data_IF_071185492646
#
_entry.id   IF_071185492646
#
_cell.length_a   1.000
_cell.length_b   1.000
_cell.length_c   1.000
_cell.angle_alpha   90.00
_cell.angle_beta   90.00
_cell.angle_gamma   90.00
#
_symmetry.space_group_name_H-M   'P 1'
#
loop_
_entity.id
_entity.type
_entity.pdbx_description
1 polymer ?
#
# COMPACT_ATOMS: atom_id res chain seq x y z
N UNK A 1 37.93 -4.70 38.88
CA UNK A 1 38.21 -3.45 37.78
C UNK A 1 38.80 -4.73 36.59
N UNK A 2 39.04 -5.70 36.74
CA UNK A 2 39.39 -5.99 35.84
C UNK A 2 39.12 -7.09 34.54
N UNK A 3 37.73 -6.75 34.70
CA UNK A 3 36.59 -7.12 33.72
C UNK A 3 36.43 -5.42 32.38
N UNK A 4 36.45 -4.67 33.31
CA UNK A 4 36.13 -3.41 32.38
C UNK A 4 36.88 -3.31 31.40
N UNK A 5 38.46 -3.51 31.94
CA UNK A 5 39.70 -3.41 31.00
C UNK A 5 39.84 -4.35 29.65
N UNK A 6 39.30 -5.87 30.17
CA UNK A 6 39.09 -6.63 28.73
C UNK A 6 37.68 -6.07 27.82
N UNK A 7 36.76 -5.98 28.21
CA UNK A 7 35.36 -5.22 27.41
C UNK A 7 36.12 -4.04 26.62
N UNK A 8 36.89 -3.10 27.16
CA UNK A 8 37.57 -1.94 26.31
C UNK A 8 38.70 -2.31 25.01
N UNK A 9 39.23 -3.40 25.45
CA UNK A 9 40.07 -3.75 24.82
C UNK A 9 39.74 -4.28 23.31
N UNK A 10 38.23 -5.39 24.01
CA UNK A 10 37.88 -5.63 23.07
C UNK A 10 36.94 -4.80 21.45
N UNK A 11 36.27 -3.27 22.49
CA UNK A 11 35.76 -2.55 21.43
C UNK A 11 36.96 -1.92 20.62
N UNK A 12 37.65 -1.68 21.07
CA UNK A 12 38.97 -1.23 20.32
C UNK A 12 39.43 -1.78 19.06
N UNK A 13 39.96 -3.30 19.38
CA UNK A 13 39.90 -4.31 18.02
C UNK A 13 38.97 -4.24 16.91
N UNK A 14 37.56 -3.91 17.45
CA UNK A 14 37.01 -4.26 16.50
C UNK A 14 36.97 -3.08 15.64
N UNK A 15 36.83 -2.02 16.34
CA UNK A 15 37.01 -0.59 15.47
C UNK A 15 38.30 -0.20 14.68
N UNK A 16 39.49 -1.04 15.15
CA UNK A 16 40.74 -1.00 13.92
C UNK A 16 40.04 -2.16 12.74
N UNK A 17 39.75 -2.59 12.74
CA UNK A 17 39.21 -3.70 11.88
C UNK A 17 38.58 -2.68 10.50
N UNK A 18 37.76 -2.19 12.02
CA UNK A 18 36.12 -1.85 10.05
C UNK A 18 37.08 -0.19 9.89
N UNK A 19 38.19 0.29 10.43
CA UNK A 19 38.86 1.21 9.55
C UNK A 19 39.99 0.27 8.45
N UNK A 20 40.31 -1.06 8.66
CA UNK A 20 40.93 -1.22 7.72
C UNK A 20 40.37 -2.05 6.19
N UNK A 21 38.91 -2.53 7.14
CA UNK A 21 38.54 -2.75 5.51
C UNK A 21 37.58 -1.68 4.68
N UNK A 22 37.41 -0.34 5.27
CA UNK A 22 37.08 0.75 4.75
C UNK A 22 38.25 1.45 3.68
N UNK A 23 39.24 1.58 3.92
CA UNK A 23 40.36 1.60 3.25
C UNK A 23 40.72 0.74 1.68
N UNK A 24 40.36 -0.76 2.42
CA UNK A 24 40.82 -1.38 1.33
C UNK A 24 39.77 -1.50 0.05
N UNK A 25 38.26 -0.62 0.34
CA UNK A 25 37.25 -0.66 -0.67
C UNK A 25 37.52 0.32 -1.35
N UNK A 26 38.38 1.37 -1.18
CA UNK A 26 38.37 2.57 -2.35
C UNK A 26 39.26 2.73 -3.32
N UNK A 27 40.18 1.40 -2.84
CA UNK A 27 41.56 1.52 -4.17
C UNK A 27 40.95 0.59 -5.33
N UNK A 28 39.94 0.25 -5.48
CA UNK A 28 39.63 -0.43 -6.69
C UNK A 28 38.90 -0.27 -8.03
N UNK A 29 38.73 1.76 -7.76
CA UNK A 29 37.65 2.20 -8.41
C UNK A 29 38.95 2.82 -9.31
N UNK A 30 39.83 2.90 -10.51
CA UNK A 30 40.24 3.35 -11.15
C UNK A 30 40.78 2.81 -12.53
N UNK A 31 40.32 3.06 -14.03
CA UNK A 31 41.11 2.63 -15.07
C UNK A 31 40.14 2.67 -16.63
N UNK A 32 40.18 4.04 -17.00
CA UNK A 32 40.59 4.13 -17.92
C UNK A 32 40.06 3.54 -19.63
N UNK A 33 39.71 4.28 -20.09
CA UNK A 33 39.12 3.64 -21.52
C UNK A 33 37.96 4.78 -22.40
N UNK A 34 39.55 5.78 -23.68
CA UNK A 34 39.13 6.83 -24.09
C UNK A 34 38.99 6.51 -25.55
N UNK A 35 38.33 7.45 -26.56
CA UNK A 35 38.73 7.92 -28.13
C UNK A 35 37.28 6.87 -28.52
N UNK A 36 36.56 7.19 -29.59
CA UNK A 36 36.70 8.28 -30.59
C UNK A 36 35.74 7.89 -31.92
N UNK A 37 34.99 9.09 -32.28
CA UNK A 37 35.26 9.49 -33.37
C UNK A 37 33.60 10.63 -33.92
N UNK A 38 34.07 10.88 -34.77
CA UNK A 38 32.85 12.27 -35.50
C UNK A 38 32.49 11.17 -36.68
N UNK A 39 31.08 11.72 -37.06
CA UNK A 39 30.55 12.53 -38.38
C UNK A 39 28.92 12.78 -38.35
N UNK A 40 28.53 13.97 -38.91
CA UNK A 40 28.09 14.11 -40.14
C UNK A 40 26.60 13.48 -40.37
N UNK A 41 25.53 14.04 -40.78
CA UNK A 41 25.11 15.45 -41.36
C UNK A 41 23.64 15.10 -41.72
N UNK A 42 22.79 16.00 -41.19
CA UNK A 42 20.98 16.30 -41.56
C UNK A 42 21.21 16.65 -43.11
N UNK A 43 19.90 16.67 -43.07
CA UNK A 43 19.01 17.00 -44.23
C UNK A 43 19.44 16.94 -46.03
N UNK A 44 18.51 16.63 -46.71
CA UNK A 44 17.54 17.18 -47.26
C UNK A 44 16.18 16.38 -47.79
N UNK A 45 14.94 16.64 -47.69
CA UNK A 45 14.07 17.08 -49.21
C UNK A 45 13.63 15.72 -50.29
N UNK A 46 12.83 14.70 -49.57
CA UNK A 46 11.42 15.29 -50.70
C UNK A 46 11.55 14.61 -51.67
N UNK A 47 10.13 13.87 -51.44
CA UNK A 47 9.18 12.91 -53.14
C UNK A 47 9.72 12.05 -53.54
N UNK A 48 9.33 11.05 -53.83
CA UNK A 48 8.43 9.76 -54.47
C UNK A 48 8.30 8.99 -54.06
N UNK A 49 6.64 8.03 -54.12
CA UNK A 49 5.94 7.51 -54.36
C UNK A 49 5.13 6.78 -53.25
N UNK A 50 3.84 7.39 -53.29
CA UNK A 50 2.78 7.13 -52.49
C UNK A 50 2.12 6.27 -53.59
N UNK A 51 2.67 4.96 -54.32
CA UNK A 51 2.38 3.51 -54.79
C UNK A 51 2.59 2.81 -53.92
N UNK A 52 3.47 2.40 -52.86
CA UNK A 52 4.14 1.10 -52.01
C UNK A 52 3.40 0.76 -50.64
N UNK A 53 3.11 1.69 -50.31
CA UNK A 53 2.61 1.32 -48.62
C UNK A 53 1.60 0.86 -48.52
N UNK A 54 0.02 0.74 -49.28
CA UNK A 54 -0.81 0.06 -49.21
C UNK A 54 -0.07 -1.37 -49.28
N UNK A 55 1.09 -2.28 -49.68
CA UNK A 55 0.85 -3.54 -49.71
C UNK A 55 1.67 -4.00 -48.62
N UNK A 56 2.48 -3.38 -48.06
CA UNK A 56 3.27 -3.77 -46.65
C UNK A 56 2.62 -3.81 -45.89
N UNK A 57 1.25 -3.03 -45.62
CA UNK A 57 0.86 -2.81 -43.64
C UNK A 57 -0.29 -4.20 -44.27
N UNK A 58 -0.87 -4.91 -45.26
CA UNK A 58 -1.49 -6.13 -44.92
C UNK A 58 -0.71 -7.17 -44.68
N UNK A 59 0.44 -7.46 -45.50
CA UNK A 59 1.37 -8.62 -44.75
C UNK A 59 1.60 -8.46 -43.04
N UNK A 60 2.30 -7.16 -43.16
CA UNK A 60 2.75 -7.35 -41.53
C UNK A 60 1.56 -7.30 -40.36
N UNK A 61 0.34 -6.97 -40.56
CA UNK A 61 -1.01 -7.21 -39.74
C UNK A 61 -1.26 -8.73 -39.54
N UNK A 62 -0.88 -9.50 -40.36
CA UNK A 62 -1.43 -10.96 -40.72
C UNK A 62 -0.48 -11.81 -39.91
N UNK A 63 0.82 -11.27 -39.91
CA UNK A 63 1.69 -11.82 -39.17
C UNK A 63 2.16 -11.94 -37.67
N UNK A 64 1.04 -10.68 -37.40
CA UNK A 64 1.47 -10.57 -35.85
C UNK A 64 -0.26 -10.82 -34.64
N UNK A 65 -0.68 -11.89 -35.22
CA UNK A 65 -1.92 -12.04 -34.99
C UNK A 65 -1.78 -13.84 -34.52
N UNK A 66 -0.79 -14.29 -34.29
CA UNK A 66 -0.33 -15.76 -34.26
C UNK A 66 0.34 -16.46 -33.42
N UNK A 67 1.09 -15.26 -32.69
CA UNK A 67 2.08 -15.76 -31.23
C UNK A 67 1.75 -15.66 -30.05
N UNK A 68 0.17 -15.09 -29.79
CA UNK A 68 0.11 -15.41 -28.62
C UNK A 68 -0.86 -15.96 -28.21
N UNK A 69 -0.76 -17.41 -28.38
CA UNK A 69 -1.05 -18.73 -27.92
C UNK A 69 -0.39 -19.82 -27.27
N UNK A 70 0.65 -19.46 -25.97
CA UNK A 70 1.25 -20.58 -25.88
C UNK A 70 2.29 -19.93 -24.62
N UNK A 71 2.02 -18.67 -23.72
CA UNK A 71 2.68 -18.15 -22.55
C UNK A 71 2.75 -18.86 -21.72
N UNK A 72 3.91 -19.86 -21.38
CA UNK A 72 3.74 -20.61 -19.93
C UNK A 72 3.80 -19.43 -18.65
N UNK A 73 3.03 -19.57 -17.95
CA UNK A 73 2.85 -18.41 -16.05
C UNK A 73 3.40 -19.48 -15.68
N UNK A 74 4.61 -19.10 -14.98
CA UNK A 74 5.17 -19.56 -14.01
C UNK A 74 6.32 -19.20 -13.41
N UNK A 75 7.69 -19.67 -12.41
CA UNK A 75 8.60 -18.99 -11.66
C UNK A 75 8.50 -19.44 -10.26
N UNK A 76 9.78 -19.63 -9.78
CA UNK A 76 9.94 -19.86 -8.59
C UNK A 76 9.23 -19.47 -7.30
N UNK A 77 8.89 -17.71 -7.55
CA UNK A 77 8.58 -16.88 -6.64
C UNK A 77 6.68 -16.94 -6.05
N UNK A 78 6.41 -18.26 -6.39
CA UNK A 78 4.84 -19.00 -5.90
C UNK A 78 5.29 -20.04 -4.90
N UNK A 79 6.87 -19.75 -4.27
CA UNK A 79 6.77 -21.07 -3.21
C UNK A 79 7.66 -20.10 -1.98
N UNK A 80 6.71 -19.64 -1.19
CA UNK A 80 7.62 -19.19 0.18
C UNK A 80 9.10 -19.25 0.61
N UNK A 81 9.69 -18.17 0.64
CA UNK A 81 11.42 -18.65 1.24
C UNK A 81 10.74 -17.23 2.42
N UNK A 82 12.04 -18.46 3.74
CA UNK A 82 11.46 -18.24 4.73
C UNK A 82 13.18 -17.69 4.75
N UNK A 83 13.61 -15.99 5.25
CA UNK A 83 14.98 -15.52 5.42
C UNK A 83 15.77 -14.97 4.40
N UNK A 84 17.07 -16.23 3.76
CA UNK A 84 17.77 -15.73 2.38
C UNK A 84 17.09 -16.56 1.47
N UNK A 85 16.77 -15.74 0.82
CA UNK A 85 16.44 -16.21 -0.23
C UNK A 85 17.30 -16.58 -1.55
N UNK A 86 17.85 -18.18 -1.33
CA UNK A 86 19.36 -18.55 -2.00
C UNK A 86 18.88 -18.91 -3.86
N UNK A 87 17.66 -18.99 -3.97
CA UNK A 87 17.14 -19.29 -5.60
C UNK A 87 17.39 -18.41 -6.90
N UNK A 88 18.02 -19.41 -7.70
CA UNK A 88 18.66 -18.52 -8.55
C UNK A 88 17.52 -17.38 -9.27
N UNK A 89 18.04 -15.91 -9.30
CA UNK A 89 17.29 -15.20 -9.45
C UNK A 89 16.58 -14.66 -10.90
N UNK A 90 17.48 -15.43 -11.60
CA UNK A 90 17.13 -15.43 -13.19
C UNK A 90 15.33 -16.33 -13.27
N UNK A 91 15.40 -17.16 -12.87
CA UNK A 91 13.90 -17.73 -12.94
C UNK A 91 12.64 -17.72 -12.04
N UNK A 92 12.50 -16.36 -10.90
CA UNK A 92 11.84 -15.90 -9.96
C UNK A 92 10.58 -15.45 -10.45
N UNK A 93 10.72 -14.86 -11.30
CA UNK A 93 8.92 -14.35 -12.12
C UNK A 93 9.47 -15.03 -14.18
N UNK A 94 8.25 -16.24 -14.46
CA UNK A 94 8.40 -16.38 -15.81
C UNK A 94 7.46 -15.59 -16.67
N UNK A 95 7.07 -14.91 -17.19
CA UNK A 95 5.90 -14.15 -17.68
C UNK A 95 5.16 -13.84 -16.79
N UNK A 96 5.27 -13.59 -15.61
CA UNK A 96 4.91 -12.87 -14.38
C UNK A 96 4.97 -11.74 -14.12
N UNK A 97 4.60 -10.78 -13.50
CA UNK A 97 5.24 -9.37 -13.46
C UNK A 97 5.61 -9.18 -11.75
N UNK A 98 7.00 -9.13 -11.14
CA UNK A 98 7.26 -8.98 -9.84
C UNK A 98 6.54 -7.66 -9.18
N UNK A 99 6.38 -8.28 -7.32
CA UNK A 99 6.05 -6.93 -7.09
C UNK A 99 6.98 -5.75 -7.10
N UNK A 100 6.75 -4.77 -7.57
CA UNK A 100 7.64 -3.62 -8.34
C UNK A 100 8.28 -3.02 -7.70
N UNK A 101 9.87 -3.14 -7.73
CA UNK A 101 10.45 -2.32 -7.02
C UNK A 101 10.83 -1.36 -8.49
N UNK A 102 9.75 -0.45 -8.12
CA UNK A 102 9.93 0.43 -9.49
C UNK A 102 11.13 0.98 -9.65
N UNK A 103 12.47 1.74 -9.02
CA UNK A 103 13.57 2.05 -8.94
C UNK A 103 14.48 0.86 -9.53
N UNK A 104 14.48 -0.64 -9.05
CA UNK A 104 15.47 -1.60 -9.98
C UNK A 104 14.64 -1.77 -11.36
N UNK A 105 13.20 -1.59 -11.55
CA UNK A 105 12.71 -1.89 -12.85
C UNK A 105 12.98 -1.06 -13.86
N UNK A 106 13.54 0.64 -13.59
CA UNK A 106 13.74 1.50 -14.16
C UNK A 106 15.61 1.15 -14.58
N UNK A 107 16.34 0.90 -13.64
CA UNK A 107 17.52 -0.13 -13.59
C UNK A 107 17.85 -1.13 -14.49
N UNK A 108 16.97 -1.91 -14.97
CA UNK A 108 17.02 -3.08 -15.31
C UNK A 108 16.16 -2.61 -16.76
N UNK A 109 15.85 -1.65 -17.16
CA UNK A 109 15.17 -1.48 -18.68
C UNK A 109 13.98 -1.33 -18.82
N UNK A 110 13.18 -2.30 -17.48
CA UNK A 110 11.90 -2.83 -17.85
C UNK A 110 10.82 -1.81 -17.55
N UNK A 111 11.03 -0.42 -17.09
CA UNK A 111 10.17 1.04 -16.99
C UNK A 111 11.00 2.08 -17.57
N UNK A 112 10.57 2.83 -18.16
CA UNK A 112 11.20 4.05 -18.78
C UNK A 112 11.50 4.87 -17.48
N UNK A 113 12.95 5.93 -17.46
CA UNK A 113 13.36 6.93 -16.76
C UNK A 113 12.40 8.28 -16.20
N UNK A 114 11.38 7.96 -16.96
CA UNK A 114 10.32 8.97 -16.49
C UNK A 114 9.51 8.49 -15.98
N UNK A 115 9.44 7.10 -14.68
CA UNK A 115 8.92 6.64 -13.50
C UNK A 115 9.98 6.67 -12.55
N UNK A 116 10.94 7.50 -12.66
CA UNK A 116 11.46 8.47 -11.69
C UNK A 116 10.64 9.15 -10.55
N UNK A 117 9.75 9.74 -10.81
CA UNK A 117 8.79 10.09 -9.88
C UNK A 117 8.30 9.06 -9.13
N UNK A 118 7.76 8.23 -9.98
CA UNK A 118 6.87 7.24 -8.83
C UNK A 118 7.93 6.19 -8.05
N UNK A 119 8.90 6.25 -8.52
CA UNK A 119 10.14 5.57 -7.47
C UNK A 119 10.31 6.43 -6.45
N UNK A 120 10.33 7.48 -6.76
CA UNK A 120 10.58 8.38 -5.41
C UNK A 120 9.77 8.59 -4.37
N UNK A 121 8.06 8.77 -5.11
CA UNK A 121 7.02 9.27 -4.68
C UNK A 121 5.87 8.43 -4.63
N UNK A 122 5.10 8.41 -3.56
CA UNK A 122 4.31 7.55 -3.58
C UNK A 122 2.45 8.03 -4.42
N UNK A 123 2.17 7.88 -5.15
CA UNK A 123 1.21 8.42 -5.84
C UNK A 123 0.05 9.19 -5.22
N UNK A 124 -0.22 10.05 -5.67
CA UNK A 124 -0.86 10.79 -5.04
C UNK A 124 -2.23 10.36 -4.06
N UNK A 125 -2.33 10.08 -3.04
CA UNK A 125 -4.03 10.26 -2.91
C UNK A 125 -3.99 11.04 -1.64
N UNK A 126 -5.63 10.99 -1.54
CA UNK A 126 -6.13 12.07 -0.23
C UNK A 126 -5.78 10.88 1.44
N UNK A 127 -5.65 11.60 1.74
CA UNK A 127 -5.05 10.84 3.11
C UNK A 127 -5.84 10.51 4.08
N UNK A 128 -6.23 9.03 4.61
CA UNK A 128 -7.31 9.07 5.56
C UNK A 128 -6.70 9.85 7.12
N UNK A 129 -7.57 11.06 7.05
CA UNK A 129 -7.47 12.16 8.10
C UNK A 129 -8.23 11.48 8.86
N UNK A 130 -8.15 12.36 10.70
CA UNK A 130 -9.49 12.71 11.60
C UNK A 130 -10.75 13.04 10.83
N UNK A 131 -10.46 14.28 10.23
CA UNK A 131 -11.50 14.63 9.50
C UNK A 131 -11.85 13.84 7.82
N UNK A 132 -11.04 13.71 7.20
CA UNK A 132 -11.59 12.98 6.39
C UNK A 132 -11.80 11.77 5.94
N UNK A 133 -12.29 10.87 5.92
CA UNK A 133 -12.60 9.41 5.83
C UNK A 133 -12.35 9.40 4.46
N UNK A 134 -11.38 8.90 3.68
CA UNK A 134 -10.82 8.77 2.53
C UNK A 134 -10.85 7.05 2.46
N UNK A 135 -12.09 6.54 2.20
CA UNK A 135 -12.09 5.38 1.85
C UNK A 135 -11.59 4.64 0.75
N UNK A 136 -10.41 4.07 1.06
CA UNK A 136 -9.70 2.93 0.26
C UNK A 136 -9.96 1.68 -0.48
N UNK A 137 -10.47 1.16 -1.98
CA UNK A 137 -11.19 0.14 -2.17
C UNK A 137 -10.20 -0.79 -1.85
N UNK A 138 -8.93 -0.73 -2.51
CA UNK A 138 -7.57 -1.52 -2.29
C UNK A 138 -7.72 -2.29 -1.21
N UNK A 139 -7.61 -1.68 0.38
CA UNK A 139 -7.64 -1.68 2.00
C UNK A 139 -8.90 -2.40 2.09
N UNK A 140 -9.90 -2.14 1.26
CA UNK A 140 -11.48 -2.75 1.86
C UNK A 140 -11.16 -4.23 1.23
N UNK A 141 -10.97 -4.51 -0.44
CA UNK A 141 -10.39 -5.56 -1.02
C UNK A 141 -9.93 -6.36 -0.21
N UNK A 142 -8.77 -5.82 0.06
CA UNK A 142 -7.55 -6.94 1.20
C UNK A 142 -8.05 -7.42 2.53
N UNK A 143 -9.48 -6.96 2.93
CA UNK A 143 -10.24 -7.18 4.15
C UNK A 143 -11.15 -7.74 3.92
N UNK A 144 -11.93 -7.81 2.63
CA UNK A 144 -12.25 -9.35 2.41
C UNK A 144 -12.04 -10.48 2.21
N UNK A 145 -10.74 -10.36 1.42
CA UNK A 145 -10.06 -11.92 1.36
C UNK A 145 -9.69 -12.22 2.80
N UNK A 146 -9.74 -11.40 3.78
CA UNK A 146 -9.31 -12.29 4.80
C UNK A 146 -10.58 -12.95 5.80
N UNK A 147 -10.14 -14.06 6.21
CA UNK A 147 -10.66 -15.07 6.89
C UNK A 147 -11.57 -14.79 7.86
N UNK A 148 -12.07 -13.45 7.89
CA UNK A 148 -13.25 -13.02 8.81
C UNK A 148 -13.97 -13.93 9.62
N UNK A 149 -14.64 -13.76 10.53
CA UNK A 149 -15.98 -14.36 11.11
C UNK A 149 -17.01 -13.85 10.41
N UNK A 150 -17.14 -12.21 10.91
CA UNK A 150 -18.56 -11.47 10.49
C UNK A 150 -18.84 -10.95 9.11
N UNK A 151 -19.63 -10.73 8.24
CA UNK A 151 -19.97 -10.57 7.44
C UNK A 151 -19.55 -9.23 7.27
N UNK A 152 -19.12 -8.21 5.99
CA UNK A 152 -18.62 -7.10 5.72
C UNK A 152 -19.69 -6.19 4.74
N UNK A 153 -20.23 -4.98 4.89
CA UNK A 153 -20.73 -4.49 4.15
C UNK A 153 -20.17 -4.26 2.70
N UNK A 154 -21.00 -4.34 1.24
CA UNK A 154 -20.10 -3.59 0.20
C UNK A 154 -19.79 -1.96 0.42
N UNK A 155 -18.62 -2.15 -0.33
CA UNK A 155 -17.81 -0.89 -0.55
C UNK A 155 -18.79 0.15 -1.12
N UNK A 156 -19.36 -0.19 -1.72
CA UNK A 156 -20.64 0.82 -2.10
C UNK A 156 -21.34 1.39 -1.09
N UNK A 157 -21.95 0.96 -0.46
CA UNK A 157 -22.79 1.48 0.93
C UNK A 157 -21.73 2.12 1.68
N UNK A 158 -20.76 2.03 1.97
CA UNK A 158 -19.81 2.39 3.21
C UNK A 158 -19.54 4.15 2.84
N UNK A 159 -19.26 4.47 1.22
CA UNK A 159 -19.11 5.41 0.58
C UNK A 159 -20.30 6.48 0.45
N UNK A 160 -20.29 7.56 1.23
CA UNK A 160 -21.34 8.11 0.89
C UNK A 160 -21.75 8.59 -1.09
N UNK A 161 -22.79 8.57 -1.00
CA UNK A 161 -23.53 8.95 -2.38
C UNK A 161 -22.97 10.20 -3.37
N UNK A 162 -22.16 9.81 -4.27
CA UNK A 162 -21.36 10.94 -5.31
C UNK A 162 -22.53 12.17 -5.44
N UNK A 163 -21.90 13.39 -5.06
CA UNK A 163 -22.30 14.52 -5.83
C UNK A 163 -23.10 14.31 -6.97
N UNK A 164 -24.46 14.22 -7.64
CA UNK A 164 -24.45 14.33 -9.21
C UNK A 164 -25.07 15.89 -9.26
N UNK A 165 -23.72 16.18 -9.63
CA UNK A 165 -23.15 17.44 -10.34
C UNK A 165 -24.31 16.95 -11.75
N UNK A 166 -25.40 17.51 -11.97
CA UNK A 166 -26.37 18.19 -13.05
C UNK A 166 -26.43 17.07 -14.18
N UNK A 167 -27.21 16.26 -14.33
CA UNK A 167 -27.88 16.12 -15.92
C UNK A 167 -28.95 17.03 -15.91
N UNK A 168 -28.87 17.35 -17.38
CA UNK A 168 -30.12 18.87 -17.95
C UNK A 168 -31.54 18.99 -17.29
N UNK A 169 -31.56 20.11 -17.17
CA UNK A 169 -33.23 20.23 -17.28
C UNK A 169 -33.99 20.22 -16.17
N UNK A 170 -33.94 21.10 -15.19
CA UNK A 170 -35.41 21.82 -14.68
C UNK A 170 -35.11 23.08 -13.79
N UNK A 171 -35.32 24.09 -14.25
CA UNK A 171 -35.42 25.55 -13.77
C UNK A 171 -36.07 25.48 -12.18
N UNK A 172 -35.07 25.88 -11.11
CA UNK A 172 -36.27 26.29 -9.66
C UNK A 172 -35.76 24.96 -8.91
N UNK A 173 -34.90 24.84 -7.88
CA UNK A 173 -34.81 25.85 -6.59
C UNK A 173 -33.19 25.69 -6.24
N UNK A 174 -32.58 26.78 -5.35
CA UNK A 174 -31.45 26.47 -3.88
C UNK A 174 -31.82 26.03 -2.76
N UNK A 175 -33.19 25.32 -2.77
CA UNK A 175 -33.46 25.86 -0.87
C UNK A 175 -34.28 24.13 -1.02
N UNK A 176 -33.79 23.45 -0.73
CA UNK A 176 -34.18 22.52 0.74
C UNK A 176 -33.17 21.30 0.83
N UNK A 177 -32.30 21.71 1.63
CA UNK A 177 -31.29 20.51 1.93
C UNK A 177 -32.06 19.23 3.29
N UNK A 178 -33.00 18.64 2.98
CA UNK A 178 -33.92 18.39 3.55
C UNK A 178 -33.02 17.03 4.48
N UNK A 179 -33.59 17.24 5.87
CA UNK A 179 -32.73 16.16 7.04
C UNK A 179 -32.74 14.84 6.85
N UNK A 180 -32.31 14.03 5.72
CA UNK A 180 -32.03 12.97 5.46
C UNK A 180 -31.12 12.13 5.91
N UNK A 181 -30.68 10.99 6.54
CA UNK A 181 -30.06 10.20 6.94
C UNK A 181 -29.13 9.75 5.58
N UNK A 182 -28.04 9.26 5.70
CA UNK A 182 -26.94 9.04 4.85
C UNK A 182 -26.54 10.38 3.54
N UNK A 183 -26.58 11.52 3.77
CA UNK A 183 -26.36 12.51 2.63
C UNK A 183 -25.02 12.12 2.06
N UNK A 184 -25.15 13.27 1.13
CA UNK A 184 -23.62 13.59 0.55
C UNK A 184 -22.42 14.49 1.59
N UNK A 185 -21.64 13.67 1.69
CA UNK A 185 -20.50 14.70 2.24
C UNK A 185 -19.30 14.22 1.60
N UNK A 186 -18.80 15.64 1.47
CA UNK A 186 -17.41 15.48 0.64
C UNK A 186 -16.17 15.01 1.96
N UNK A 187 -16.49 14.93 2.71
CA UNK A 187 -15.35 14.49 4.04
C UNK A 187 -15.99 13.00 4.13
N UNK A 188 -16.20 12.47 3.48
CA UNK A 188 -17.09 10.86 3.76
C UNK A 188 -17.77 10.53 4.53
N UNK A 189 -17.95 11.52 5.53
CA UNK A 189 -19.36 11.27 6.58
C UNK A 189 -20.35 10.15 5.93
N UNK A 190 -20.44 8.91 7.13
CA UNK A 190 -21.85 8.92 6.64
C UNK A 190 -22.47 7.74 8.19
N UNK A 191 -23.41 7.57 8.52
CA UNK A 191 -24.14 7.33 9.78
C UNK A 191 -23.60 5.54 10.15
N UNK A 192 -23.69 4.80 10.93
CA UNK A 192 -23.16 3.49 10.93
C UNK A 192 -24.85 3.31 10.08
N UNK A 193 -24.30 1.95 9.63
CA UNK A 193 -25.39 0.86 8.84
C UNK A 193 -26.16 -0.19 9.13
N UNK A 194 -25.82 -0.60 11.05
CA UNK A 194 -26.09 -1.80 11.97
C UNK A 194 -24.69 -2.99 10.99
N UNK A 195 -25.59 -3.95 11.21
CA UNK A 195 -25.18 -5.24 10.97
C UNK A 195 -25.35 -5.79 9.40
N UNK A 196 -24.18 -6.25 8.70
CA UNK A 196 -24.45 -6.62 7.53
C UNK A 196 -25.48 -7.65 7.54
N UNK A 197 -25.26 -8.74 8.16
CA UNK A 197 -26.56 -10.45 7.84
C UNK A 197 -26.99 -9.48 9.14
N UNK A 198 -28.31 -9.49 9.42
CA UNK A 198 -29.42 -9.32 10.21
C UNK A 198 -29.52 -10.95 10.71
N UNK A 199 -29.15 -11.72 10.52
CA UNK A 199 -29.25 -12.82 11.71
C UNK A 199 -27.87 -13.54 12.18
N UNK A 200 -26.90 -12.82 12.25
CA UNK A 200 -25.26 -13.30 12.88
C UNK A 200 -25.85 -11.58 13.61
N UNK A 201 -25.46 -12.17 15.28
CA UNK A 201 -25.27 -11.35 16.22
C UNK A 201 -23.82 -11.26 16.84
N UNK A 202 -23.59 -9.01 16.51
CA UNK A 202 -22.28 -9.24 16.80
C UNK A 202 -22.27 -9.57 18.59
N UNK A 203 -21.07 -9.98 18.67
CA UNK A 203 -20.76 -10.54 20.45
C UNK A 203 -20.20 -8.29 21.14
N UNK A 204 -19.72 -7.94 20.73
CA UNK A 204 -19.28 -6.40 20.75
C UNK A 204 -19.87 -5.43 20.30
N UNK A 205 -20.08 -4.17 20.93
CA UNK A 205 -20.38 -3.11 20.10
C UNK A 205 -19.57 -1.82 20.13
N UNK A 206 -19.24 -1.19 18.67
CA UNK A 206 -18.25 -0.07 18.99
C UNK A 206 -19.09 1.48 19.12
N UNK A 207 -18.52 1.97 20.66
CA UNK A 207 -19.09 3.25 19.90
C UNK A 207 -18.04 4.51 19.35
N UNK A 208 -19.26 5.28 18.52
CA UNK A 208 -18.44 6.44 18.00
C UNK A 208 -18.37 7.41 19.03
N UNK A 209 -17.59 8.72 18.95
CA UNK A 209 -17.43 9.44 19.62
C UNK A 209 -18.35 10.77 19.08
N UNK A 210 -18.24 11.66 20.33
CA UNK A 210 -19.56 12.91 20.34
C UNK A 210 -19.33 13.30 18.87
N UNK A 211 -18.40 13.38 18.32
CA UNK A 211 -17.98 13.94 16.72
C UNK A 211 -18.31 13.17 15.47
N UNK A 212 -18.77 11.82 16.02
CA UNK A 212 -18.35 10.57 14.98
C UNK A 212 -17.77 9.90 14.57
N UNK A 213 -16.59 10.53 15.05
CA UNK A 213 -14.86 9.64 15.37
C UNK A 213 -15.22 8.20 15.44
N UNK A 214 -14.33 6.54 14.97
CA UNK A 214 -14.22 5.78 15.35
C UNK A 214 -13.35 5.91 16.50
N UNK A 215 -13.48 4.78 17.28
CA UNK A 215 -12.47 4.59 17.80
C UNK A 215 -10.98 3.58 17.33
N UNK A 216 -9.76 4.41 18.05
CA UNK A 216 -8.50 4.15 17.46
C UNK A 216 -7.43 5.08 17.37
N UNK A 217 -6.96 5.13 18.42
CA UNK A 217 -6.24 6.86 18.55
C UNK A 217 -4.35 5.79 18.63
N UNK A 218 -3.70 6.45 17.64
CA UNK A 218 -2.50 5.87 17.94
C UNK A 218 -1.41 7.11 18.72
N UNK A 219 -0.33 6.19 19.47
CA UNK A 219 0.15 6.76 20.64
C UNK A 219 1.85 6.41 20.14
N UNK A 220 2.35 6.96 20.56
CA UNK A 220 4.18 6.53 20.67
C UNK A 220 4.17 6.33 22.58
N UNK A 221 4.84 5.01 22.03
CA UNK A 221 5.42 4.66 23.06
C UNK A 221 6.28 5.23 24.39
N UNK A 222 6.64 6.50 23.96
CA UNK A 222 7.34 6.95 25.07
C UNK A 222 7.84 8.60 23.96
N UNK A 223 6.86 9.25 24.06
CA UNK A 223 6.50 10.51 23.42
C UNK A 223 7.82 11.88 23.69
N UNK A 224 8.13 11.57 25.41
CA UNK A 224 8.77 12.49 25.63
C UNK A 224 10.81 12.17 24.66
N UNK A 225 10.77 11.24 24.18
CA UNK A 225 12.00 10.77 23.45
C UNK A 225 11.93 10.81 22.16
N UNK A 226 10.62 11.49 21.46
CA UNK A 226 9.86 10.87 20.50
C UNK A 226 10.41 9.64 19.86
N UNK A 227 10.21 8.51 20.50
CA UNK A 227 10.28 7.12 20.02
C UNK A 227 9.52 6.77 18.89
N UNK A 228 10.08 6.39 17.52
CA UNK A 228 9.54 6.08 16.35
C UNK A 228 8.57 4.58 16.51
N UNK A 229 8.43 4.22 17.82
CA UNK A 229 7.96 2.89 18.48
C UNK A 229 6.20 3.80 18.39
N UNK A 230 4.86 3.17 17.97
CA UNK A 230 4.18 3.80 17.77
C UNK A 230 2.96 2.58 18.41
N UNK A 231 1.96 2.51 18.92
CA UNK A 231 0.64 1.57 19.11
C UNK A 231 -0.45 2.23 19.59
N UNK A 232 -1.64 0.85 18.53
CA UNK A 232 -2.81 1.48 18.49
C UNK A 232 -3.68 1.18 20.03
N UNK A 233 -3.97 2.29 20.56
CA UNK A 233 -4.79 2.39 21.58
C UNK A 233 -6.70 2.30 20.96
N UNK A 234 -7.71 1.23 21.19
CA UNK A 234 -8.49 1.07 20.39
C UNK A 234 -9.28 1.11 22.33
N UNK A 235 -10.30 2.17 22.38
CA UNK A 235 -11.64 2.49 23.54
C UNK A 235 -12.91 2.39 23.19
N UNK A 236 -13.79 2.84 23.87
CA UNK A 236 -15.00 2.42 23.64
C UNK A 236 -15.46 1.46 22.60
N UNK A 237 -15.12 0.26 22.98
CA UNK A 237 -15.78 -1.38 22.87
C UNK A 237 -16.62 -1.85 24.17
N UNK A 238 -17.71 -1.90 23.98
CA UNK A 238 -18.17 -2.71 24.83
C UNK A 238 -18.78 -4.24 24.26
N UNK A 239 -19.31 -4.59 25.44
CA UNK A 239 -19.45 -6.43 25.17
C UNK A 239 -18.50 -7.04 25.61
N UNK A 240 -18.08 -8.17 24.35
CA UNK A 240 -17.43 -9.18 24.12
C UNK A 240 -16.05 -8.71 23.64
N UNK A 241 -15.19 -8.06 24.72
CA UNK A 241 -14.22 -7.40 24.17
C UNK A 241 -12.69 -8.28 23.86
N UNK A 242 -12.63 -9.69 24.26
CA UNK A 242 -12.16 -11.33 23.83
C UNK A 242 -12.38 -11.31 21.97
N UNK A 243 -14.09 -11.51 21.89
CA UNK A 243 -13.88 -12.19 20.45
C UNK A 243 -13.54 -10.86 19.94
N UNK A 244 -13.87 -9.48 19.87
CA UNK A 244 -12.69 -8.17 19.11
C UNK A 244 -11.77 -8.65 19.61
N UNK A 245 -10.63 -8.78 20.13
CA UNK A 245 -9.26 -9.24 20.09
C UNK A 245 -9.06 -10.44 19.02
N UNK A 246 -9.94 -11.40 19.04
CA UNK A 246 -9.93 -13.05 18.33
C UNK A 246 -10.06 -12.35 16.51
N UNK A 247 -10.76 -11.10 16.49
CA UNK A 247 -10.44 -10.47 14.78
C UNK A 247 -9.21 -9.56 14.69
N UNK A 248 -9.02 -9.24 15.98
CA UNK A 248 -7.60 -8.12 15.49
C UNK A 248 -7.29 -9.33 15.30
N UNK A 249 -6.15 -10.45 15.88
CA UNK A 249 -5.71 -11.20 15.62
C UNK A 249 -5.66 -12.09 14.25
N UNK A 250 -7.13 -11.66 13.57
CA UNK A 250 -6.89 -11.96 12.33
C UNK A 250 -6.33 -11.16 11.62
N UNK A 251 -6.78 -9.66 11.61
CA UNK A 251 -6.20 -8.84 10.70
C UNK A 251 -4.73 -8.15 11.32
N UNK A 252 -4.41 -8.86 12.52
CA UNK A 252 -2.78 -8.29 12.45
C UNK A 252 -1.90 -9.71 13.03
N UNK A 253 -1.91 -10.48 12.65
CA UNK A 253 -1.20 -11.92 13.23
C UNK A 253 0.04 -11.67 13.66
N UNK A 254 0.42 -10.83 13.16
CA UNK A 254 2.19 -10.93 13.71
C UNK A 254 2.54 -9.28 15.01
N UNK A 255 1.19 -9.03 15.13
CA UNK A 255 1.35 -7.74 16.24
C UNK A 255 0.75 -8.47 17.79
N UNK A 256 1.77 -7.41 18.56
CA UNK A 256 0.89 -7.94 20.10
C UNK A 256 -0.01 -7.28 20.06
N UNK A 257 -1.11 -7.86 20.60
CA UNK A 257 -2.43 -7.06 21.34
C UNK A 257 -2.68 -7.58 22.79
N UNK A 258 -2.77 -6.40 23.22
CA UNK A 258 -3.40 -6.65 24.82
C UNK A 258 -4.45 -6.32 25.48
N UNK A 259 -5.62 -7.17 25.73
CA UNK A 259 -7.00 -6.52 26.09
C UNK A 259 -6.76 -5.81 27.72
N UNK A 260 -7.63 -5.14 28.25
CA UNK A 260 -7.82 -4.71 28.89
C UNK A 260 -9.64 -4.57 29.55
N UNK A 261 -10.08 -3.97 30.94
CA UNK A 261 -11.44 -3.97 30.58
C UNK A 261 -12.00 -2.61 30.24
N UNK A 262 -10.65 -1.71 29.75
CA UNK A 262 -11.41 -0.19 29.09
C UNK A 262 -11.00 0.17 27.77
N UNK A 263 -9.64 -0.94 27.40
CA UNK A 263 -9.24 -0.39 26.45
C UNK A 263 -8.57 -1.78 25.68
N UNK A 264 -8.60 -1.76 24.44
CA UNK A 264 -7.05 -3.11 23.67
C UNK A 264 -6.23 -1.83 23.09
N UNK A 265 -4.81 -2.17 23.50
CA UNK A 265 -4.03 -2.22 22.67
C UNK A 265 -3.13 -2.83 22.05
N UNK A 266 -3.00 -2.32 20.41
CA UNK A 266 -1.93 -3.05 19.28
C UNK A 266 -0.44 -2.63 19.55
N UNK A 267 0.14 -3.26 19.51
CA UNK A 267 1.65 -2.92 19.41
C UNK A 267 2.38 -2.34 18.32
N UNK A 268 3.47 -1.74 17.69
CA UNK A 268 3.88 -1.27 16.58
C UNK A 268 3.13 -1.35 15.51
N UNK A 269 1.95 -0.74 15.35
CA UNK A 269 1.35 0.00 14.51
C UNK A 269 1.33 1.27 14.64
N UNK A 270 1.37 1.79 13.06
CA UNK A 270 1.00 3.18 12.92
C UNK A 270 -0.43 4.05 12.30
N UNK A 271 -0.57 4.87 11.59
CA UNK A 271 -1.61 5.01 11.01
C UNK A 271 -2.48 4.31 10.22
N UNK A 272 -1.32 3.59 9.24
CA UNK A 272 -2.17 2.61 8.82
C UNK A 272 -2.97 1.66 9.15
N UNK A 273 -2.21 0.83 10.24
CA UNK A 273 -2.96 -0.19 11.20
C UNK A 273 -4.75 1.04 11.66
N UNK A 274 -4.58 1.82 12.03
CA UNK A 274 -5.56 2.43 12.49
C UNK A 274 -6.20 2.57 11.07
N UNK A 275 -5.73 3.02 10.31
CA UNK A 275 -6.72 3.42 8.88
C UNK A 275 -7.67 1.91 8.67
N UNK A 276 -6.92 0.67 8.58
CA UNK A 276 -7.13 -0.63 8.40
C UNK A 276 -8.57 -1.05 9.55
N UNK A 277 -8.21 -0.45 11.04
CA UNK A 277 -8.78 -0.88 11.91
C UNK A 277 -10.71 0.24 11.60
N UNK A 278 -10.20 0.96 10.92
CA UNK A 278 -11.35 2.05 10.17
C UNK A 278 -12.54 1.66 9.44
N UNK A 279 -11.32 0.80 8.38
CA UNK A 279 -12.30 0.14 7.29
C UNK A 279 -13.24 -1.34 7.64
N UNK A 280 -12.40 -1.49 8.55
CA UNK A 280 -12.86 -2.99 9.24
C UNK A 280 -14.60 -2.42 9.97
N UNK A 281 -14.09 -2.03 10.92
CA UNK A 281 -15.41 -1.36 11.94
C UNK A 281 -16.69 -0.70 10.90
N UNK A 282 -16.49 0.42 10.02
CA UNK A 282 -17.23 0.95 8.64
C UNK A 282 -18.04 -0.34 8.07
N UNK A 283 -17.53 -1.48 7.71
CA UNK A 283 -17.55 -2.79 7.18
C UNK A 283 -18.56 -3.34 8.11
N UNK A 284 -18.31 -3.68 9.77
CA UNK A 284 -18.62 -4.44 10.23
C UNK A 284 -20.50 -3.65 10.45
N UNK A 285 -20.38 -1.93 10.25
CA UNK A 285 -21.65 -1.29 10.33
C UNK A 285 -21.53 -0.25 11.54
N UNK A 286 -20.31 -0.14 12.07
CA UNK A 286 -19.92 0.47 13.41
C UNK A 286 -20.20 2.20 12.81
#
# INVERSE_FOLDING_TARGET
MYFFCLCFAHLFFYLLLFSFHFVAKIKVGVSVGAASTQREEEEERGKNNEAGVVSLVWHLSMLQRSFLRGMWLGGTAFIAALGHDTRPSTGKYINVLPPTDIAKSIAAGAMPPEANVAAARPVPGMYYGRWNRALRSEVYDELLKLPLRYKLHDFSKICPPPSSSSSLSSPQQPYRKVGVIGRESAVGYNPPLGPADPLDTIPFFVHRNSNGFLPGKVYSMNARNLMPAFFLRIQQVEGDVFRFEEELLKIFPTKKIFVRSHSVYVYNVGMDGRMILHHWLLGLGF
#
